data_IF_565390967654
#
_entry.id   IF_565390967654
#
_cell.length_a   1.000
_cell.length_b   1.000
_cell.length_c   1.000
_cell.angle_alpha   90.00
_cell.angle_beta   90.00
_cell.angle_gamma   90.00
#
_symmetry.space_group_name_H-M   'P 1'
#
loop_
_entity.id
_entity.type
_entity.pdbx_description
1 polymer ?
#
# COMPACT_ATOMS: atom_id res chain seq x y z
N UNK A 1 -7.91 -13.12 2.41
CA UNK A 1 -8.17 -11.71 3.08
C UNK A 1 -8.81 -10.63 2.08
N UNK A 2 -10.41 -10.43 3.01
CA UNK A 2 -11.10 -9.26 2.73
C UNK A 2 -10.20 -8.53 2.25
N UNK A 3 -10.20 -7.35 1.41
CA UNK A 3 -9.99 -5.82 1.17
C UNK A 3 -10.29 -4.74 2.32
N UNK A 4 -9.31 -4.48 2.96
CA UNK A 4 -9.87 -3.81 4.56
C UNK A 4 -10.49 -2.36 3.28
N UNK A 5 -11.33 -1.58 3.74
CA UNK A 5 -11.59 -0.26 3.29
C UNK A 5 -10.69 0.45 3.60
N UNK A 6 -10.04 0.56 4.77
CA UNK A 6 -9.57 1.26 5.80
C UNK A 6 -7.59 1.27 5.23
N UNK A 7 -7.13 2.44 5.31
CA UNK A 7 -5.76 2.57 4.81
C UNK A 7 -4.72 1.87 6.16
N UNK A 8 -4.13 0.80 6.18
CA UNK A 8 -3.39 0.62 7.59
C UNK A 8 -2.30 1.83 7.47
N UNK A 9 -1.75 2.15 6.23
CA UNK A 9 -0.62 3.20 6.52
C UNK A 9 -0.77 4.68 6.43
N UNK A 10 -0.30 5.53 6.79
CA UNK A 10 -0.92 7.19 6.64
C UNK A 10 0.42 7.68 5.75
N UNK A 11 0.23 8.85 5.60
CA UNK A 11 1.05 9.70 4.52
C UNK A 11 2.29 10.26 6.04
N UNK A 12 3.93 9.71 5.70
CA UNK A 12 4.78 9.91 6.54
C UNK A 12 5.70 8.27 6.89
N UNK A 13 4.48 7.44 7.04
CA UNK A 13 4.75 6.02 7.58
C UNK A 13 6.33 5.83 6.82
N UNK A 14 6.49 4.87 7.30
CA UNK A 14 8.37 3.94 6.73
C UNK A 14 7.43 2.94 6.40
N UNK A 15 8.04 2.35 5.07
CA UNK A 15 7.69 0.94 5.02
C UNK A 15 8.71 -0.05 4.16
N UNK A 16 8.68 -0.65 4.02
CA UNK A 16 9.59 -1.48 2.94
C UNK A 16 9.23 -2.21 1.57
N UNK A 17 9.63 -2.33 0.57
CA UNK A 17 8.97 -3.03 -0.77
C UNK A 17 9.84 -4.48 -0.40
N UNK A 18 10.63 -5.08 0.41
CA UNK A 18 10.65 -6.58 0.56
C UNK A 18 11.52 -7.14 2.27
N UNK A 19 11.27 -7.93 2.56
CA UNK A 19 11.76 -7.44 3.79
C UNK A 19 13.76 -7.09 4.04
N UNK A 20 13.75 -6.40 4.65
CA UNK A 20 15.42 -5.96 4.77
C UNK A 20 15.38 -4.87 3.53
N UNK A 21 14.87 -4.49 2.67
CA UNK A 21 15.15 -3.89 1.30
C UNK A 21 15.08 -1.92 2.29
N UNK A 22 15.60 -1.19 1.74
CA UNK A 22 16.00 0.38 1.59
C UNK A 22 13.97 1.06 2.55
N UNK A 23 14.13 1.54 3.24
CA UNK A 23 12.85 2.26 4.47
C UNK A 23 12.82 3.30 3.07
N UNK A 24 10.84 3.59 2.93
CA UNK A 24 10.37 4.62 1.87
C UNK A 24 9.77 4.98 2.76
N UNK A 25 9.30 6.38 2.33
CA UNK A 25 8.08 7.12 3.42
C UNK A 25 7.07 6.86 2.68
N UNK A 26 5.94 6.52 2.84
CA UNK A 26 4.42 6.75 1.76
C UNK A 26 4.24 8.48 2.06
N UNK A 27 4.01 8.73 0.38
CA UNK A 27 4.00 10.18 0.25
C UNK A 27 2.64 10.56 -0.12
N UNK A 28 1.72 9.58 -0.62
CA UNK A 28 0.34 9.40 -1.05
C UNK A 28 0.10 8.53 -0.93
N UNK A 29 -1.69 8.21 -1.23
CA UNK A 29 -2.46 6.79 -0.71
C UNK A 29 -3.92 7.28 -1.40
N UNK A 30 -4.50 6.50 -1.82
CA UNK A 30 -5.65 6.83 -2.48
C UNK A 30 -6.66 5.11 -2.81
N UNK A 31 -7.54 5.25 -3.03
CA UNK A 31 -8.03 3.84 -3.30
C UNK A 31 -8.54 3.74 -4.77
N UNK A 32 -8.09 2.38 -5.15
CA UNK A 32 -7.90 1.95 -6.46
C UNK A 32 -10.00 0.97 -6.50
N UNK A 33 -10.96 1.41 -7.50
CA UNK A 33 -11.54 0.61 -7.37
C UNK A 33 -11.45 -0.63 -8.76
N UNK A 34 -11.08 -1.66 -8.56
CA UNK A 34 -10.57 -3.36 -8.90
C UNK A 34 -12.09 -3.42 -9.31
N UNK A 35 -12.38 -3.85 -10.41
CA UNK A 35 -13.40 -3.99 -11.58
C UNK A 35 -13.44 -5.49 -11.32
N UNK A 36 -14.57 -6.59 -10.99
CA UNK A 36 -14.69 -7.37 -11.23
C UNK A 36 -14.75 -8.16 -12.27
N UNK A 37 -14.21 -9.08 -12.79
CA UNK A 37 -13.52 -9.88 -13.57
C UNK A 37 -14.61 -11.35 -13.79
N UNK A 38 -15.06 -11.82 -12.46
CA UNK A 38 -15.49 -13.03 -12.05
C UNK A 38 -16.93 -12.92 -11.51
N UNK A 39 -17.49 -11.59 -11.85
CA UNK A 39 -18.83 -11.93 -11.56
C UNK A 39 -18.88 -11.15 -10.02
N UNK A 40 -18.09 -11.24 -9.08
CA UNK A 40 -18.07 -10.66 -7.91
C UNK A 40 -18.19 -8.84 -8.29
N UNK A 41 -18.78 -7.99 -7.23
CA UNK A 41 -19.18 -7.00 -7.02
C UNK A 41 -17.64 -6.35 -6.58
N UNK A 42 -17.48 -5.02 -7.71
CA UNK A 42 -16.51 -3.95 -7.86
C UNK A 42 -16.27 -3.66 -6.50
N UNK A 43 -14.98 -3.78 -5.79
CA UNK A 43 -14.70 -3.54 -4.43
C UNK A 43 -13.32 -2.71 -4.74
N UNK A 44 -13.17 -1.23 -3.65
CA UNK A 44 -11.64 -0.40 -3.52
C UNK A 44 -11.19 -1.51 -2.68
N UNK A 45 -9.92 -1.17 -3.30
CA UNK A 45 -8.89 -1.40 -2.45
C UNK A 45 -7.72 -0.10 -2.05
N UNK A 46 -7.03 -0.22 -0.96
CA UNK A 46 -6.00 1.03 -0.74
C UNK A 46 -4.51 1.03 -1.31
N UNK A 47 -4.22 1.67 -2.41
CA UNK A 47 -3.03 1.38 -2.95
C UNK A 47 -2.19 3.41 -2.14
N UNK A 48 -0.66 2.90 -2.37
CA UNK A 48 0.31 3.95 -1.45
C UNK A 48 1.55 3.93 -2.68
N UNK A 49 1.28 5.61 -3.07
CA UNK A 49 3.19 6.19 -3.04
C UNK A 49 3.63 5.94 -2.28
N UNK A 50 5.29 5.77 -3.04
CA UNK A 50 6.48 6.00 -2.21
C UNK A 50 7.69 7.23 -2.76
N UNK A 51 7.86 7.41 -1.99
CA UNK A 51 9.49 8.79 -2.07
C UNK A 51 10.45 7.95 -2.02
N UNK A 52 10.62 6.58 -3.14
CA UNK A 52 11.31 5.70 -4.10
C UNK A 52 11.80 6.40 -5.11
N UNK A 53 11.85 7.63 -6.14
CA UNK A 53 12.19 8.25 -7.23
C UNK A 53 10.87 7.91 -8.20
N UNK A 54 10.25 6.12 -7.94
CA UNK A 54 9.73 5.68 -9.13
C UNK A 54 8.06 6.39 -9.01
N UNK A 55 7.06 6.25 -9.52
CA UNK A 55 5.94 6.34 -10.14
C UNK A 55 5.07 5.69 -9.76
N UNK A 56 5.60 4.31 -9.73
CA UNK A 56 5.00 3.08 -9.44
C UNK A 56 3.70 3.16 -8.13
N UNK A 57 2.49 2.60 -7.99
CA UNK A 57 1.60 2.46 -6.71
C UNK A 57 1.52 1.19 -6.26
N UNK A 58 1.22 0.88 -5.27
CA UNK A 58 1.57 -0.52 -4.56
C UNK A 58 0.57 -0.58 -3.66
N UNK A 59 0.17 -1.97 -3.65
CA UNK A 59 -1.06 -2.17 -2.51
C UNK A 59 -0.46 -2.68 -1.36
N UNK A 60 -1.15 -2.65 -0.51
CA UNK A 60 -1.08 -2.98 1.32
C UNK A 60 -0.48 -4.45 1.34
N UNK A 61 -0.45 -5.19 0.35
CA UNK A 61 -0.21 -6.41 0.25
C UNK A 61 1.45 -6.85 -0.04
N UNK A 62 1.65 -6.06 -0.82
CA UNK A 62 2.91 -5.79 -1.18
C UNK A 62 4.02 -4.70 -0.29
N UNK A 63 3.87 -4.79 0.92
CA UNK A 63 4.43 -3.74 1.65
C UNK A 63 4.70 -4.15 2.91
N UNK A 64 5.72 -3.99 3.76
CA UNK A 64 5.84 -4.37 4.69
C UNK A 64 6.02 -3.21 5.66
N UNK A 65 5.63 -3.27 6.94
CA UNK A 65 5.88 -2.26 7.87
C UNK A 65 7.40 -1.76 8.42
N UNK A 66 7.89 -1.17 8.53
CA UNK A 66 9.26 -0.82 9.13
C UNK A 66 8.82 -0.86 10.31
N UNK A 67 9.72 -1.71 11.44
CA UNK A 67 9.52 -1.91 12.41
C UNK A 67 9.65 -0.97 13.07
N UNK A 68 8.94 -0.85 14.58
CA UNK A 68 9.47 0.57 15.17
C UNK A 68 11.04 1.21 15.77
N UNK A 69 11.64 1.68 15.43
CA UNK A 69 12.74 1.35 16.84
C UNK A 69 13.02 0.77 17.67
N UNK A 70 13.74 -0.26 18.13
CA UNK A 70 13.47 -0.67 19.60
C UNK A 70 13.40 0.23 20.69
#
# INVERSE_FOLDING_TARGET
MRPSPFFRYVIGSFIQLAPGAPMQRVIWRAKQLVPSITGRQPYEVPVYRLDNEHWDCYYEHELHAALPPK
#
